data_IF_210390183931
#
_entry.id   IF_210390183931
#
_cell.length_a   1.000
_cell.length_b   1.000
_cell.length_c   1.000
_cell.angle_alpha   90.00
_cell.angle_beta   90.00
_cell.angle_gamma   90.00
#
_symmetry.space_group_name_H-M   'P 1'
#
loop_
_entity.id
_entity.type
_entity.pdbx_description
1 polymer ?
#
# COMPACT_ATOMS: atom_id res chain seq x y z
N UNK A 1 -3.25 14.79 19.23
CA UNK A 1 -4.34 13.64 19.34
C UNK A 1 -3.43 12.38 19.01
N UNK A 2 -3.35 11.59 19.72
CA UNK A 2 -2.57 10.02 19.24
C UNK A 2 -2.56 9.45 18.04
N UNK A 3 -2.36 8.05 17.76
CA UNK A 3 -2.03 7.54 16.84
C UNK A 3 -3.71 6.53 16.97
N UNK A 4 -4.73 7.12 16.16
CA UNK A 4 -5.75 6.40 16.52
C UNK A 4 -6.28 5.15 15.23
N UNK A 5 -6.23 4.11 15.41
CA UNK A 5 -6.86 2.73 14.94
C UNK A 5 -8.11 3.12 14.41
N UNK A 6 -8.61 3.20 12.99
CA UNK A 6 -9.68 3.48 12.46
C UNK A 6 -10.51 1.79 12.44
N UNK A 7 -9.72 0.88 11.79
CA UNK A 7 -9.91 -0.12 11.59
C UNK A 7 -9.38 -1.17 11.49
N UNK A 8 -9.32 -2.80 11.55
CA UNK A 8 -8.75 -3.77 11.89
C UNK A 8 -8.14 -4.29 10.59
N UNK A 9 -7.06 -4.81 9.79
CA UNK A 9 -6.97 -5.57 8.93
C UNK A 9 -6.06 -6.96 9.04
N UNK A 10 -6.18 -7.93 8.44
CA UNK A 10 -5.50 -9.30 8.64
C UNK A 10 -5.01 -9.49 7.16
N UNK A 11 -3.86 -10.05 6.94
CA UNK A 11 -3.51 -11.13 5.71
C UNK A 11 -3.70 -12.63 5.58
N UNK A 12 -5.13 -12.66 5.85
CA UNK A 12 -5.45 -14.41 6.46
C UNK A 12 -5.27 -15.27 4.68
N UNK A 13 -5.25 -14.90 2.98
CA UNK A 13 -5.13 -15.29 2.51
C UNK A 13 -4.42 -15.41 1.84
N UNK A 14 -3.92 -16.22 0.89
CA UNK A 14 -3.19 -16.30 -0.24
C UNK A 14 -3.42 -17.09 -1.30
N UNK A 15 -3.12 -16.46 -3.00
CA UNK A 15 -3.67 -16.99 -3.81
C UNK A 15 -2.20 -17.90 -4.58
N UNK A 16 -2.02 -18.83 -5.42
CA UNK A 16 -0.88 -19.07 -6.47
C UNK A 16 -1.22 -19.21 -7.68
N UNK A 17 -2.04 -18.86 -8.10
CA UNK A 17 -2.42 -18.96 -9.49
C UNK A 17 -1.51 -18.12 -10.09
N UNK A 18 -0.57 -18.69 -11.04
CA UNK A 18 -0.38 -18.06 -12.37
C UNK A 18 -0.97 -18.40 -13.52
N UNK A 19 -0.45 -17.46 -14.49
CA UNK A 19 -1.59 -17.62 -15.76
C UNK A 19 -1.48 -18.62 -16.76
N UNK A 20 -0.85 -19.49 -16.31
CA UNK A 20 -0.13 -21.22 -16.26
C UNK A 20 -1.35 -21.85 -15.69
N UNK A 21 -2.47 -21.61 -14.90
CA UNK A 21 -2.94 -22.66 -13.98
C UNK A 21 -1.97 -23.40 -12.75
N UNK A 22 -1.44 -23.28 -12.15
CA UNK A 22 -0.46 -23.73 -11.82
C UNK A 22 -1.33 -24.37 -10.30
N UNK A 23 -0.97 -25.25 -9.97
CA UNK A 23 -1.92 -26.17 -8.56
C UNK A 23 -0.96 -25.54 -7.02
N UNK A 24 0.17 -25.19 -7.17
CA UNK A 24 0.58 -25.10 -6.07
C UNK A 24 0.66 -23.98 -5.09
N UNK A 25 0.13 -23.85 -3.81
CA UNK A 25 -0.50 -22.94 -2.58
C UNK A 25 1.33 -22.97 -1.47
N UNK A 26 1.39 -21.71 -2.00
CA UNK A 26 2.85 -21.35 -0.87
C UNK A 26 3.09 -19.95 -1.20
N UNK A 27 2.86 -19.20 0.13
CA UNK A 27 3.69 -17.80 0.62
C UNK A 27 2.55 -16.57 0.12
N UNK A 28 2.33 -15.55 0.94
CA UNK A 28 0.73 -14.22 -0.08
C UNK A 28 1.80 -13.38 0.04
N UNK A 29 2.38 -13.90 -1.56
CA UNK A 29 2.73 -12.70 -2.72
C UNK A 29 1.70 -11.67 -3.47
N UNK A 30 1.75 -10.48 -3.23
CA UNK A 30 0.81 -9.83 -3.81
C UNK A 30 0.05 -9.05 -3.17
N UNK A 31 -0.88 -9.85 -2.17
CA UNK A 31 -2.11 -8.91 -1.28
C UNK A 31 -1.84 -7.92 -0.53
N UNK A 32 -0.29 -7.98 0.11
CA UNK A 32 -0.13 -6.18 0.58
C UNK A 32 -0.16 -5.13 -0.71
N UNK A 33 0.02 -5.77 -2.12
CA UNK A 33 0.16 -4.65 -3.15
C UNK A 33 -1.20 -4.53 -3.24
N UNK A 34 -2.34 -5.28 -3.75
CA UNK A 34 -3.22 -5.02 -4.12
C UNK A 34 -4.49 -4.75 -2.86
N UNK A 35 -4.45 -5.12 -1.30
CA UNK A 35 -4.91 -4.38 -0.54
C UNK A 35 -4.51 -2.85 -0.53
N UNK A 36 -3.55 -2.33 -0.59
CA UNK A 36 -2.72 -0.80 -0.53
C UNK A 36 -3.49 -0.67 -1.58
N UNK A 37 -2.96 -1.39 -2.83
CA UNK A 37 -3.71 -0.30 -4.33
C UNK A 37 -5.33 0.29 -4.31
N UNK A 38 -5.99 -0.54 -3.26
CA UNK A 38 -7.49 -0.63 -3.81
C UNK A 38 -7.65 0.38 -2.45
N UNK A 39 -6.86 0.68 -1.02
CA UNK A 39 -7.26 1.49 -0.76
C UNK A 39 -6.70 3.20 -0.82
N UNK A 40 -5.84 2.24 -1.60
CA UNK A 40 -5.35 4.20 -2.20
C UNK A 40 -6.17 4.62 -3.57
N UNK A 41 -6.59 3.69 -4.08
CA UNK A 41 -8.07 4.32 -5.32
C UNK A 41 -9.23 4.51 -4.72
N UNK A 42 -10.00 3.46 -3.49
CA UNK A 42 -11.01 4.28 -2.65
C UNK A 42 -10.68 6.07 -2.20
N UNK A 43 -9.65 6.12 -2.01
CA UNK A 43 -9.27 7.37 -1.57
C UNK A 43 -9.20 8.68 -2.43
N UNK A 44 -8.78 7.85 -3.86
CA UNK A 44 -8.87 8.82 -4.63
C UNK A 44 -10.14 9.18 -5.57
N UNK A 45 -10.81 8.30 -5.26
CA UNK A 45 -12.52 7.91 -5.50
C UNK A 45 -13.29 8.95 -4.57
N UNK A 46 -12.82 9.30 -3.63
CA UNK A 46 -13.70 10.12 -2.67
C UNK A 46 -14.43 9.02 -1.90
N UNK A 47 -14.00 7.80 -1.56
CA UNK A 47 -14.66 6.96 -0.55
C UNK A 47 -14.94 7.69 0.51
N UNK A 48 -15.65 7.79 1.78
CA UNK A 48 -15.27 8.13 3.13
C UNK A 48 -14.73 6.65 3.80
N UNK A 49 -14.29 7.21 4.80
CA UNK A 49 -12.81 6.50 5.56
C UNK A 49 -13.44 4.99 6.01
N UNK A 50 -15.16 5.38 6.71
CA UNK A 50 -15.44 3.93 7.25
C UNK A 50 -15.92 2.95 5.86
N UNK A 51 -15.74 3.52 4.89
CA UNK A 51 -15.78 2.48 3.49
C UNK A 51 -15.21 2.08 2.96
N UNK A 52 -13.30 2.72 3.56
CA UNK A 52 -12.20 2.30 2.50
C UNK A 52 -11.64 0.71 3.19
N UNK A 53 -12.21 0.25 3.52
CA UNK A 53 -11.28 -0.75 4.23
C UNK A 53 -11.89 -1.54 2.86
N UNK A 54 -10.42 -2.65 2.41
CA UNK A 54 -10.13 -3.02 1.22
C UNK A 54 -10.89 -4.35 0.90
N UNK A 55 -11.76 -4.54 0.23
CA UNK A 55 -12.71 -5.65 -0.14
C UNK A 55 -11.84 -7.21 -0.16
N UNK A 56 -11.69 -8.34 0.19
CA UNK A 56 -10.96 -9.01 0.23
C UNK A 56 -11.24 -9.95 -1.49
N UNK A 57 -12.13 -9.99 -1.68
CA UNK A 57 -12.67 -10.60 -3.27
C UNK A 57 -11.89 -9.85 -4.06
N UNK A 58 -12.05 -8.29 -3.78
CA UNK A 58 -11.09 -7.67 -4.87
C UNK A 58 -10.01 -7.83 -4.85
N UNK A 59 -9.58 -7.54 -3.16
CA UNK A 59 -7.80 -7.97 -3.42
C UNK A 59 -7.04 -9.22 -3.80
N UNK A 60 -7.89 -10.03 -3.68
CA UNK A 60 -7.51 -11.62 -4.35
C UNK A 60 -7.95 -11.59 -5.62
N UNK A 61 -8.66 -11.30 -6.58
CA UNK A 61 -8.66 -10.91 -7.74
C UNK A 61 -7.47 -10.12 -8.21
N UNK A 62 -7.00 -8.80 -7.91
CA UNK A 62 -6.02 -8.17 -8.06
C UNK A 62 -4.45 -8.58 -8.05
N UNK A 63 -4.54 -9.03 -6.65
CA UNK A 63 -3.35 -9.52 -6.41
C UNK A 63 -2.97 -11.09 -7.45
N UNK A 64 -3.97 -11.96 -7.88
CA UNK A 64 -3.70 -13.09 -9.27
C UNK A 64 -2.90 -11.89 -10.07
N UNK A 65 -3.63 -11.18 -10.56
CA UNK A 65 -3.38 -10.27 -11.60
C UNK A 65 -1.38 -9.64 -11.34
N UNK A 66 -1.75 -9.10 -10.43
CA UNK A 66 -0.27 -8.48 -9.89
C UNK A 66 0.93 -9.36 -10.04
N UNK A 67 0.77 -10.61 -9.70
CA UNK A 67 1.78 -11.51 -10.12
C UNK A 67 1.79 -12.13 -11.70
N UNK A 68 0.74 -11.71 -12.95
CA UNK A 68 1.16 -12.13 -13.51
C UNK A 68 1.45 -10.71 -14.44
N UNK A 69 2.35 -9.64 -13.93
CA UNK A 69 2.71 -8.76 -14.57
C UNK A 69 4.38 -8.82 -13.95
N UNK A 70 5.72 -8.49 -15.07
CA UNK A 70 6.55 -8.82 -14.66
C UNK A 70 6.77 -7.70 -13.63
N UNK A 71 7.42 -8.15 -12.43
CA UNK A 71 8.04 -7.20 -11.28
C UNK A 71 9.76 -6.00 -11.36
N UNK A 72 9.00 -6.10 -12.86
CA UNK A 72 10.85 -5.37 -12.86
C UNK A 72 10.37 -3.97 -13.27
N UNK A 73 10.84 -2.68 -12.57
CA UNK A 73 11.15 -1.39 -12.58
C UNK A 73 9.84 -0.76 -11.60
N UNK A 74 8.49 -1.56 -11.51
CA UNK A 74 7.47 -1.38 -11.15
C UNK A 74 5.99 -1.27 -11.82
N UNK A 75 7.01 -1.87 -13.08
CA UNK A 75 5.30 -1.76 -13.62
C UNK A 75 4.16 -2.71 -13.61
N UNK A 76 4.25 -3.36 -12.63
CA UNK A 76 3.54 -4.46 -11.59
C UNK A 76 2.57 -3.52 -10.87
N UNK A 77 2.90 -2.69 -9.93
CA UNK A 77 2.52 -1.59 -9.63
C UNK A 77 1.30 -0.52 -10.50
N UNK A 78 2.26 -0.43 -11.50
CA UNK A 78 1.36 1.09 -12.10
C UNK A 78 0.35 -0.15 -13.23
N UNK A 79 0.65 -1.16 -13.57
CA UNK A 79 -0.77 -1.91 -14.07
C UNK A 79 -1.65 -2.49 -13.19
N UNK A 80 -1.22 -2.37 -12.33
CA UNK A 80 -2.67 -2.82 -10.35
C UNK A 80 -2.90 -1.52 -10.82
N UNK A 81 -2.84 -0.27 -10.76
CA UNK A 81 -3.81 0.76 -10.62
C UNK A 81 -4.58 0.87 -11.74
N UNK A 82 -3.92 0.92 -12.57
CA UNK A 82 -4.62 1.06 -14.41
C UNK A 82 -5.82 0.14 -14.43
N UNK A 83 -5.83 -1.11 -13.79
CA UNK A 83 -7.55 -2.01 -13.77
C UNK A 83 -7.74 -1.03 -12.74
N UNK A 84 -7.41 -0.64 -11.46
CA UNK A 84 -8.20 0.05 -11.18
C UNK A 84 -8.48 1.70 -11.46
N UNK A 85 -8.56 2.07 -12.20
CA UNK A 85 -8.70 3.46 -13.33
C UNK A 85 -7.86 4.63 -12.80
N UNK A 86 -7.02 4.48 -11.85
CA UNK A 86 -6.10 5.34 -11.12
C UNK A 86 -4.81 5.27 -12.10
N UNK A 87 -3.91 6.38 -11.94
CA UNK A 87 -2.62 6.75 -12.33
C UNK A 87 -1.66 6.08 -10.89
N UNK A 88 -0.56 5.67 -11.47
CA UNK A 88 0.63 5.47 -10.38
C UNK A 88 1.66 5.74 -10.92
N UNK A 89 2.41 6.93 -10.36
CA UNK A 89 4.09 7.46 -10.97
C UNK A 89 4.79 7.09 -9.77
N UNK A 90 6.25 6.54 -10.05
CA UNK A 90 7.26 6.36 -9.24
C UNK A 90 7.52 7.94 -8.73
N UNK A 91 7.74 8.33 -7.00
CA UNK A 91 7.60 9.35 -6.25
C UNK A 91 9.31 9.08 -5.65
N UNK A 92 9.47 8.02 -5.74
CA UNK A 92 10.89 7.76 -4.72
C UNK A 92 11.04 6.12 -4.97
N UNK A 93 12.28 5.40 -5.23
CA UNK A 93 13.29 4.55 -5.62
C UNK A 93 14.08 4.38 -5.12
N UNK A 94 14.68 2.99 -3.76
CA UNK A 94 15.63 2.18 -3.26
C UNK A 94 16.18 3.68 -2.21
N UNK A 95 15.21 4.47 -1.69
CA UNK A 95 15.73 5.29 -0.37
C UNK A 95 15.54 4.67 1.09
N UNK A 96 16.04 5.08 1.94
CA UNK A 96 15.72 4.76 3.46
C UNK A 96 14.46 5.32 3.94
N UNK A 97 13.90 4.57 4.92
CA UNK A 97 12.54 5.18 5.48
C UNK A 97 12.91 6.71 5.79
N UNK A 98 13.82 7.57 6.47
CA UNK A 98 13.23 8.57 7.00
C UNK A 98 13.32 9.69 5.40
N UNK A 99 13.93 9.38 4.55
CA UNK A 99 13.90 9.84 3.03
C UNK A 99 12.35 10.00 2.66
N UNK A 100 12.62 8.85 2.46
CA UNK A 100 11.64 8.57 2.88
C UNK A 100 9.92 9.46 2.69
N UNK A 101 9.96 8.91 4.35
CA UNK A 101 8.37 10.02 5.01
C UNK A 101 8.78 11.36 5.03
N UNK A 102 10.21 11.79 5.10
CA UNK A 102 10.20 13.52 4.84
C UNK A 102 10.22 13.34 3.73
N UNK A 103 9.82 13.29 1.86
CA UNK A 103 9.20 13.69 0.83
C UNK A 103 7.76 13.05 1.10
N UNK A 104 7.55 11.96 1.16
CA UNK A 104 5.78 12.14 1.63
C UNK A 104 4.73 13.23 2.17
N UNK A 105 5.54 13.93 3.16
CA UNK A 105 5.04 15.22 3.67
C UNK A 105 4.87 16.72 3.31
N UNK A 106 6.85 16.52 2.44
CA UNK A 106 7.04 17.87 1.96
C UNK A 106 6.15 17.75 -0.07
N UNK A 107 5.67 16.52 -0.09
CA UNK A 107 4.57 16.80 -1.03
C UNK A 107 3.27 15.94 -0.65
N UNK A 108 2.50 16.39 -0.09
CA UNK A 108 1.02 16.11 0.10
C UNK A 108 0.31 14.68 -0.89
N UNK A 109 0.22 13.97 -0.82
CA UNK A 109 -0.49 13.07 -1.91
C UNK A 109 -1.35 11.69 -1.01
N UNK A 110 -1.74 10.63 -2.08
CA UNK A 110 -1.60 9.22 -2.05
C UNK A 110 -0.87 8.33 -2.61
N UNK A 111 0.15 7.84 -1.60
CA UNK A 111 0.56 7.05 -2.00
C UNK A 111 0.54 5.27 -1.65
N UNK A 112 1.19 4.61 -2.58
CA UNK A 112 1.46 3.03 -2.50
C UNK A 112 2.95 3.23 -2.09
N UNK A 113 3.14 2.85 -0.93
CA UNK A 113 4.58 2.38 -0.54
C UNK A 113 4.93 1.29 -0.56
N UNK A 114 5.95 1.00 -0.76
CA UNK A 114 6.31 -0.51 -0.54
C UNK A 114 8.31 -0.55 0.05
N UNK A 115 8.54 -1.58 0.96
CA UNK A 115 9.94 -1.80 1.23
C UNK A 115 10.67 -2.85 0.71
N UNK A 116 10.12 -3.39 -0.55
CA UNK A 116 10.81 -4.59 -1.13
C UNK A 116 10.26 -5.85 -0.71
N UNK A 117 9.72 -5.71 0.63
CA UNK A 117 9.32 -7.21 0.60
C UNK A 117 7.48 -7.07 1.32
N UNK A 118 7.06 -6.02 1.61
CA UNK A 118 5.67 -5.20 2.12
C UNK A 118 5.39 -4.48 1.29
N UNK A 119 3.98 -4.36 1.00
CA UNK A 119 3.33 -3.08 0.54
C UNK A 119 2.24 -1.92 0.78
N UNK A 120 2.21 -1.24 1.49
CA UNK A 120 1.25 -0.63 2.48
C UNK A 120 0.71 0.87 1.59
N UNK A 121 -0.20 1.90 2.12
CA UNK A 121 -0.47 3.00 1.39
C UNK A 121 -0.71 4.54 2.87
N UNK A 122 -0.50 5.44 2.19
CA UNK A 122 -0.30 6.19 3.11
C UNK A 122 -1.44 7.05 2.54
N UNK A 123 -1.70 8.54 2.78
CA UNK A 123 -2.78 9.79 2.69
C UNK A 123 -2.08 10.86 3.35
N UNK A 124 -1.20 11.68 3.08
CA UNK A 124 -0.66 13.15 3.23
C UNK A 124 -1.31 14.11 3.04
N UNK A 125 -2.35 14.06 2.69
CA UNK A 125 -3.54 15.25 1.95
C UNK A 125 -3.62 15.91 2.97
N UNK A 126 -4.11 15.81 3.87
CA UNK A 126 -5.15 16.68 5.05
C UNK A 126 -5.08 16.19 6.04
N UNK A 127 -5.77 14.82 6.60
CA UNK A 127 -5.35 14.21 7.62
C UNK A 127 -4.04 13.23 7.25
N UNK A 128 -3.51 12.35 8.25
CA UNK A 128 -2.55 11.62 8.04
C UNK A 128 -2.67 10.20 7.99
N UNK A 129 -2.87 9.54 7.05
CA UNK A 129 -3.49 8.00 7.01
C UNK A 129 -1.88 7.48 7.13
N UNK A 130 -2.16 6.12 7.52
CA UNK A 130 -1.45 4.86 7.51
C UNK A 130 -2.47 3.74 7.31
N UNK A 131 -2.11 2.98 6.15
CA UNK A 131 -2.80 1.50 6.14
C UNK A 131 -1.84 0.57 5.63
N UNK A 132 -2.15 -0.32 6.57
CA UNK A 132 -1.36 -1.59 6.63
C UNK A 132 -1.94 -2.87 6.46
N UNK A 133 -1.96 -3.78 5.53
CA UNK A 133 -3.00 -4.84 5.29
C UNK A 133 -2.76 -5.91 6.82
N UNK A 134 -1.67 -5.78 7.31
CA UNK A 134 -1.76 -6.39 8.52
C UNK A 134 -1.81 -6.33 9.86
N UNK A 135 -2.27 -4.61 9.58
CA UNK A 135 -2.34 -4.27 10.88
C UNK A 135 -3.96 -3.40 11.17
N UNK A 136 -3.91 -2.82 9.69
CA UNK A 136 -5.49 -2.50 9.61
C UNK A 136 -4.99 -0.68 9.43
N UNK A 137 -6.03 0.60 9.35
CA UNK A 137 -5.83 1.40 8.69
C UNK A 137 -5.56 2.70 10.37
N UNK A 138 -4.67 3.40 10.22
CA UNK A 138 -4.32 4.39 10.91
C UNK A 138 -4.51 5.57 10.80
N UNK A 139 -5.07 6.20 11.82
CA UNK A 139 -4.77 8.18 11.86
C UNK A 139 -4.30 8.77 12.67
N UNK A 140 -3.52 9.63 12.42
CA UNK A 140 -2.21 10.27 13.17
C UNK A 140 -2.94 11.77 13.05
N UNK A 141 -2.16 12.44 14.19
CA UNK A 141 -2.63 14.37 14.30
C UNK A 141 -1.66 14.94 13.56
N UNK A 142 -0.53 14.75 13.20
CA UNK A 142 0.86 15.54 12.98
C UNK A 142 1.64 14.50 12.32
N UNK A 143 3.00 15.02 11.59
CA UNK A 143 3.85 14.15 10.80
C UNK A 143 4.83 13.99 12.03
N UNK A 144 5.22 14.09 12.90
CA UNK A 144 5.83 13.54 14.19
C UNK A 144 5.66 12.10 14.71
N UNK A 145 4.14 11.90 15.14
CA UNK A 145 3.51 10.85 15.05
C UNK A 145 3.22 10.17 14.36
N UNK A 146 3.18 10.19 13.20
CA UNK A 146 2.69 9.50 11.63
C UNK A 146 4.36 8.60 11.26
N UNK A 147 5.21 9.62 11.54
CA UNK A 147 6.51 8.96 11.44
C UNK A 147 7.12 8.12 12.52
N UNK A 148 6.79 8.53 13.65
CA UNK A 148 6.97 7.35 14.75
C UNK A 148 5.85 5.99 14.76
N UNK A 149 5.05 6.10 14.39
CA UNK A 149 3.96 4.98 14.68
C UNK A 149 4.75 4.27 13.33
N UNK A 150 4.88 4.40 12.01
CA UNK A 150 5.62 4.00 11.06
C UNK A 150 6.81 3.30 10.72
N UNK A 151 7.69 3.84 11.63
CA UNK A 151 8.86 3.45 12.29
C UNK A 151 8.95 2.35 13.03
N UNK A 152 7.97 2.84 14.07
CA UNK A 152 7.99 1.31 15.46
C UNK A 152 7.40 -0.04 14.34
N UNK A 153 7.38 -0.05 13.41
CA UNK A 153 6.81 -1.26 12.68
C UNK A 153 7.72 -1.70 11.85
N UNK A 154 8.47 -1.07 11.13
CA UNK A 154 9.41 -1.13 10.02
C UNK A 154 10.73 -0.78 10.58
N UNK A 155 11.39 -1.36 11.79
CA UNK A 155 12.90 -1.16 11.89
C UNK A 155 13.55 -2.03 10.73
N UNK A 156 14.80 -1.46 10.52
CA UNK A 156 15.58 -2.27 9.51
C UNK A 156 15.68 -2.08 8.22
N UNK A 157 14.54 -1.90 7.73
CA UNK A 157 14.20 -1.85 6.22
C UNK A 157 15.28 -0.64 5.41
N UNK A 158 15.83 -1.30 4.41
CA UNK A 158 16.39 -0.22 3.62
C UNK A 158 16.44 0.58 2.24
N UNK A 159 15.61 -0.34 1.64
CA UNK A 159 14.99 -0.25 0.31
C UNK A 159 13.45 0.16 0.51
N UNK A 160 13.34 0.87 0.38
CA UNK A 160 11.97 2.10 0.07
C UNK A 160 11.53 2.57 -1.00
N UNK A 161 9.96 2.22 -1.76
CA UNK A 161 9.90 3.14 -3.02
C UNK A 161 8.46 3.38 -2.70
N UNK A 162 8.19 4.36 -3.48
CA UNK A 162 6.48 5.20 -3.14
C UNK A 162 5.69 5.15 -4.75
N UNK A 163 5.09 5.32 -4.99
CA UNK A 163 4.08 5.87 -6.11
C UNK A 163 3.19 6.64 -6.07
N UNK A 164 3.16 7.67 -6.73
CA UNK A 164 2.18 8.60 -6.08
C UNK A 164 1.28 8.62 -6.75
N UNK A 165 -0.58 8.30 -6.60
CA UNK A 165 -1.39 7.72 -6.92
C UNK A 165 -2.50 8.78 -7.17
N UNK A 166 -2.78 8.92 -8.63
CA UNK A 166 -4.07 10.14 -8.86
C UNK A 166 -4.98 9.57 -9.67
#
# INVERSE_FOLDING_TARGET
>A
MPETQLFESSNQYSSLQTQGGGNVIARQLGWCAAASALWCASRIQGAPIAQSKPDILRAGVLQVRYRWDPAGGGQDVVNLFNVLECTANQAQQGVGLEPLLTALIAAPGVYHINNGFHAMAVDTRTTLYFYDIESGLYRYSDAIEWKAGIRRRYQGANQWGAFAVT
#
